data_IF_611297921668
#
_entry.id   IF_611297921668
#
_cell.length_a   1.000
_cell.length_b   1.000
_cell.length_c   1.000
_cell.angle_alpha   90.00
_cell.angle_beta   90.00
_cell.angle_gamma   90.00
#
_symmetry.space_group_name_H-M   'P 1'
#
loop_
_entity.id
_entity.type
_entity.pdbx_description
1 polymer ?
#
# COMPACT_ATOMS: atom_id res chain seq x y z
N UNK A 1 17.48 -20.14 -23.55
CA UNK A 1 16.20 -18.87 -23.74
C UNK A 1 15.36 -18.98 -22.46
N UNK A 2 14.79 -20.27 -22.29
CA UNK A 2 13.89 -20.24 -20.64
C UNK A 2 14.24 -19.99 -19.53
N UNK A 3 15.41 -20.08 -18.91
CA UNK A 3 16.39 -19.71 -18.07
C UNK A 3 16.65 -17.84 -17.58
N UNK A 4 16.63 -17.19 -18.98
CA UNK A 4 16.99 -16.34 -18.64
C UNK A 4 15.50 -15.44 -18.53
N UNK A 5 14.47 -15.70 -18.83
CA UNK A 5 13.45 -15.38 -18.77
C UNK A 5 12.87 -15.55 -17.76
N UNK A 6 13.16 -16.86 -16.64
CA UNK A 6 12.97 -17.01 -15.30
C UNK A 6 13.66 -16.46 -14.21
N UNK A 7 14.98 -15.76 -14.64
CA UNK A 7 15.77 -15.21 -14.16
C UNK A 7 15.21 -13.58 -14.06
N UNK A 8 15.05 -12.92 -15.28
CA UNK A 8 14.24 -11.42 -15.13
C UNK A 8 12.98 -11.29 -14.34
N UNK A 9 11.92 -12.56 -14.45
CA UNK A 9 11.08 -12.33 -14.20
C UNK A 9 11.13 -12.61 -12.63
N UNK A 10 12.29 -12.89 -11.85
CA UNK A 10 12.33 -13.15 -10.74
C UNK A 10 12.47 -11.76 -9.46
N UNK A 11 13.10 -10.53 -10.60
CA UNK A 11 13.65 -9.56 -10.46
C UNK A 11 12.72 -8.46 -10.51
N UNK A 12 11.51 -8.31 -10.73
CA UNK A 12 10.68 -7.48 -10.96
C UNK A 12 9.71 -7.15 -10.19
N UNK A 13 9.49 -7.67 -8.82
CA UNK A 13 9.15 -7.42 -7.70
C UNK A 13 10.13 -6.89 -6.86
N UNK A 14 10.94 -7.07 -6.59
CA UNK A 14 12.27 -6.82 -6.06
C UNK A 14 12.79 -5.05 -6.71
N UNK A 15 12.58 -5.17 -8.36
CA UNK A 15 12.92 -3.92 -9.15
C UNK A 15 12.20 -2.74 -8.65
N UNK A 16 10.68 -3.14 -8.35
CA UNK A 16 9.30 -1.93 -8.31
C UNK A 16 8.56 -2.24 -7.31
N UNK A 17 8.85 -2.72 -6.19
CA UNK A 17 8.40 -3.36 -4.72
C UNK A 17 9.48 -3.27 -3.61
N UNK A 18 8.89 -2.29 -2.77
CA UNK A 18 9.53 -2.12 -1.48
C UNK A 18 8.66 -3.22 -0.35
N UNK A 19 9.27 -3.87 0.19
CA UNK A 19 9.09 -4.87 1.43
C UNK A 19 8.74 -4.05 2.74
N UNK A 20 7.59 -3.88 2.57
CA UNK A 20 7.15 -2.97 4.31
C UNK A 20 7.91 -3.74 5.25
N UNK A 21 7.42 -5.70 5.23
CA UNK A 21 7.57 -6.67 6.60
C UNK A 21 9.61 -6.26 6.43
N UNK A 22 9.78 -6.58 5.37
CA UNK A 22 11.71 -6.66 5.46
C UNK A 22 12.09 -5.55 6.06
N UNK A 23 11.48 -4.18 6.18
CA UNK A 23 11.92 -2.96 6.55
C UNK A 23 11.41 -3.32 8.20
N UNK A 24 9.97 -3.39 8.36
CA UNK A 24 9.65 -3.60 9.76
C UNK A 24 10.81 -4.26 10.67
N UNK A 25 11.23 -5.61 10.07
CA UNK A 25 12.19 -6.34 10.38
C UNK A 25 13.29 -5.77 11.16
N UNK A 26 13.50 -5.07 10.10
CA UNK A 26 15.12 -4.37 10.18
C UNK A 26 15.19 -2.62 10.91
N UNK A 27 13.56 -2.87 11.57
CA UNK A 27 13.71 -1.74 12.36
C UNK A 27 13.61 -0.26 11.55
N UNK A 28 13.60 -0.06 10.19
CA UNK A 28 13.46 0.95 9.07
C UNK A 28 12.32 2.15 9.28
N UNK A 29 11.28 1.08 10.01
CA UNK A 29 9.91 1.83 9.74
C UNK A 29 9.59 2.67 10.96
N UNK A 30 9.14 4.13 10.72
CA UNK A 30 8.58 4.74 12.02
C UNK A 30 7.69 4.27 12.70
N UNK A 31 7.26 4.33 14.19
CA UNK A 31 6.39 4.23 14.91
C UNK A 31 4.96 4.58 14.66
N UNK A 32 4.50 3.78 14.38
CA UNK A 32 2.75 4.44 13.66
C UNK A 32 1.96 3.82 15.20
N UNK A 33 1.64 5.53 15.34
CA UNK A 33 0.52 6.24 16.63
C UNK A 33 -0.67 6.48 16.44
N UNK A 34 -2.06 6.01 17.01
CA UNK A 34 -3.14 6.70 16.77
C UNK A 34 -4.14 5.94 15.96
N UNK A 35 -3.34 4.81 15.46
CA UNK A 35 -4.10 3.91 13.85
C UNK A 35 -4.52 2.38 14.27
N UNK A 36 -4.48 2.15 15.19
CA UNK A 36 -4.86 1.27 15.87
C UNK A 36 -6.75 0.82 15.23
N UNK A 37 -7.38 1.39 14.88
CA UNK A 37 -8.48 1.15 14.61
C UNK A 37 -8.51 0.79 13.14
N UNK A 38 -8.18 1.64 12.45
CA UNK A 38 -7.67 1.49 10.87
C UNK A 38 -6.74 0.59 10.55
N UNK A 39 -5.73 -0.10 11.41
CA UNK A 39 -5.42 -1.35 11.18
C UNK A 39 -5.77 -2.25 11.48
N UNK A 40 -6.34 -2.55 12.40
CA UNK A 40 -7.23 -3.20 12.83
C UNK A 40 -8.53 -3.54 11.60
N UNK A 41 -8.83 -2.87 10.94
CA UNK A 41 -10.14 -2.57 10.17
C UNK A 41 -9.39 -3.44 8.67
N UNK A 42 -8.30 -2.96 8.82
CA UNK A 42 -7.69 -3.13 7.16
C UNK A 42 -7.22 -5.10 7.34
N UNK A 43 -7.24 -5.29 8.65
CA UNK A 43 -6.69 -7.01 9.12
C UNK A 43 -7.58 -7.34 8.78
N UNK A 44 -9.61 -7.30 9.57
CA UNK A 44 -10.48 -7.65 9.29
C UNK A 44 -10.72 -7.32 7.96
N UNK A 45 -10.45 -6.66 6.85
CA UNK A 45 -11.20 -7.02 5.40
C UNK A 45 -10.09 -7.81 4.90
N UNK A 46 -9.17 -8.28 5.25
CA UNK A 46 -8.18 -8.71 4.28
C UNK A 46 -8.37 -10.23 4.58
N UNK A 47 -8.89 -10.43 5.84
CA UNK A 47 -9.65 -11.63 6.44
C UNK A 47 -10.66 -12.62 5.88
N UNK A 48 -11.68 -11.27 5.27
CA UNK A 48 -12.75 -11.87 4.68
C UNK A 48 -12.90 -12.56 3.61
N UNK A 49 -13.66 -13.41 3.17
CA UNK A 49 -13.84 -14.46 2.05
C UNK A 49 -13.96 -13.62 0.60
N UNK A 50 -15.03 -12.42 0.61
CA UNK A 50 -15.54 -11.63 -0.52
C UNK A 50 -15.32 -9.98 0.04
N UNK A 51 -15.33 -9.47 -0.51
CA UNK A 51 -14.93 -7.33 -0.69
C UNK A 51 -13.85 -7.20 0.53
N UNK A 52 -12.38 -7.77 -0.03
CA UNK A 52 -11.46 -8.60 1.00
C UNK A 52 -10.18 -7.70 0.61
N UNK A 53 -10.56 -6.61 -0.14
CA UNK A 53 -9.23 -6.02 -0.47
C UNK A 53 -9.89 -4.56 -0.02
N UNK A 54 -9.08 -3.99 0.95
CA UNK A 54 -9.24 -2.47 1.67
C UNK A 54 -9.20 -1.35 0.97
N UNK A 55 -9.50 -0.24 0.52
CA UNK A 55 -9.01 0.91 0.28
C UNK A 55 -9.04 2.03 0.96
N UNK A 56 -8.13 2.52 1.76
CA UNK A 56 -7.86 3.37 2.43
C UNK A 56 -8.17 5.03 1.88
N UNK A 57 -9.46 5.67 2.24
CA UNK A 57 -9.50 6.53 1.69
C UNK A 57 -9.72 7.72 2.95
N UNK A 58 -9.34 9.22 2.27
CA UNK A 58 -8.46 9.92 3.04
C UNK A 58 -7.98 10.78 2.56
N UNK A 59 -7.90 12.52 2.68
CA UNK A 59 -7.16 13.27 2.24
C UNK A 59 -5.61 13.11 2.42
N UNK A 60 -4.77 13.39 1.33
CA UNK A 60 -3.56 13.66 0.80
C UNK A 60 -3.10 14.05 2.27
N UNK A 61 -2.11 13.26 2.57
CA UNK A 61 -1.07 13.39 4.26
C UNK A 61 -1.70 13.21 5.41
N UNK A 62 -2.97 12.51 5.42
CA UNK A 62 -3.49 11.95 6.84
C UNK A 62 -2.71 11.39 7.31
N UNK A 63 -1.70 10.06 6.67
CA UNK A 63 -0.75 9.31 7.03
C UNK A 63 -1.60 7.57 6.95
N UNK A 64 -2.31 7.78 5.55
CA UNK A 64 -2.42 5.95 4.93
C UNK A 64 -1.57 5.56 4.80
N UNK A 65 -0.39 5.70 4.42
CA UNK A 65 0.95 4.95 4.49
C UNK A 65 1.19 4.31 5.74
N UNK A 66 1.00 5.32 6.76
CA UNK A 66 1.45 4.85 8.00
C UNK A 66 0.52 3.46 8.42
N UNK A 67 -0.55 3.27 7.84
CA UNK A 67 -1.50 2.93 8.51
C UNK A 67 -1.16 1.30 7.99
N UNK A 68 -0.53 1.07 6.61
CA UNK A 68 0.50 -0.06 5.59
C UNK A 68 1.16 -0.42 6.32
N UNK A 69 2.16 0.44 7.38
CA UNK A 69 3.18 0.50 7.65
C UNK A 69 3.30 0.06 9.12
N UNK A 70 2.02 0.35 9.73
CA UNK A 70 1.63 -0.03 11.28
C UNK A 70 0.83 -1.92 11.02
N UNK A 71 0.30 -2.34 10.14
CA UNK A 71 0.26 -3.33 9.59
C UNK A 71 1.34 -4.55 9.68
N UNK A 72 2.31 -3.75 8.78
CA UNK A 72 3.29 -4.36 8.01
C UNK A 72 4.14 -4.91 9.76
N UNK A 73 4.41 -4.09 10.69
CA UNK A 73 5.28 -3.99 11.58
C UNK A 73 4.28 -5.42 12.81
N UNK A 74 3.15 -5.32 12.65
CA UNK A 74 2.22 -6.09 13.29
C UNK A 74 2.35 -7.61 12.30
N UNK A 75 1.95 -7.60 11.61
CA UNK A 75 2.97 -8.80 10.66
C UNK A 75 4.22 -9.56 11.75
N UNK A 76 4.85 -8.84 11.46
CA UNK A 76 6.05 -9.23 11.48
C UNK A 76 6.42 -9.73 13.46
N UNK A 77 5.44 -8.79 14.02
CA UNK A 77 5.03 -9.03 15.58
C UNK A 77 4.54 -10.43 15.85
N UNK A 78 3.54 -10.53 14.62
CA UNK A 78 2.48 -11.74 14.96
C UNK A 78 1.15 -11.37 15.61
N UNK A 79 0.70 -9.93 15.29
CA UNK A 79 -0.31 -9.59 16.53
C UNK A 79 -1.14 -9.20 15.13
N UNK A 80 -1.42 -10.35 14.30
CA UNK A 80 -2.90 -10.12 12.90
C UNK A 80 -3.21 -11.57 13.23
N UNK A 81 -4.43 -11.57 12.48
CA UNK A 81 -5.17 -12.87 12.54
C UNK A 81 -3.88 -13.26 11.45
N UNK A 82 -5.29 -15.36 11.93
CA UNK A 82 -4.17 -16.06 12.04
C UNK A 82 -4.14 -16.39 9.81
N UNK A 83 -5.03 -15.95 9.48
CA UNK A 83 -4.87 -15.97 7.96
C UNK A 83 -3.69 -15.12 7.30
N UNK A 84 -3.21 -13.93 8.04
CA UNK A 84 -2.33 -12.49 7.78
C UNK A 84 -0.93 -13.25 8.39
N UNK A 85 -0.63 -14.12 9.33
CA UNK A 85 0.55 -14.51 9.77
C UNK A 85 1.79 -14.98 8.87
N UNK A 86 2.99 -14.70 9.18
CA UNK A 86 4.19 -15.28 8.01
C UNK A 86 3.71 -14.52 6.27
N UNK A 87 2.99 -13.46 6.28
CA UNK A 87 2.63 -12.58 5.07
C UNK A 87 3.81 -11.42 4.60
N UNK A 88 3.85 -11.30 3.35
CA UNK A 88 4.98 -10.48 2.70
C UNK A 88 3.84 -9.35 2.47
N UNK A 89 4.02 -7.99 2.95
CA UNK A 89 3.48 -6.55 2.34
C UNK A 89 4.34 -6.06 1.72
N UNK A 90 4.23 -6.14 0.57
CA UNK A 90 5.15 -5.38 -0.65
C UNK A 90 4.47 -3.98 -1.02
N UNK A 91 4.76 -2.74 -1.20
CA UNK A 91 4.36 -1.54 -1.69
C UNK A 91 5.03 -1.41 -2.91
N UNK A 92 4.00 -1.60 -4.43
CA UNK A 92 4.35 -1.21 -5.40
C UNK A 92 4.72 0.22 -5.74
N UNK A 93 5.98 0.96 -6.31
CA UNK A 93 6.65 1.56 -6.84
C UNK A 93 6.32 1.79 -8.01
N UNK A 94 4.80 2.23 -8.70
CA UNK A 94 3.66 2.77 -10.07
C UNK A 94 5.23 3.61 -10.47
N UNK A 95 5.48 4.43 -9.82
CA UNK A 95 6.78 5.91 -10.39
C UNK A 95 7.71 4.97 -11.08
N UNK A 96 8.66 3.85 -10.41
CA UNK A 96 9.37 3.34 -10.60
C UNK A 96 8.77 2.28 -11.77
N UNK A 97 7.92 2.24 -12.05
CA UNK A 97 7.73 1.44 -13.10
C UNK A 97 7.37 2.21 -14.43
N UNK A 98 6.62 3.41 -14.29
CA UNK A 98 6.93 4.47 -15.48
C UNK A 98 8.16 4.95 -15.84
N UNK A 99 9.00 5.62 -14.71
CA UNK A 99 10.48 5.70 -15.37
C UNK A 99 11.22 5.27 -15.84
N UNK A 100 11.56 5.84 -17.12
CA UNK A 100 11.96 5.46 -18.24
C UNK A 100 11.59 4.12 -19.14
N UNK A 101 10.18 4.11 -19.41
CA UNK A 101 9.58 3.46 -19.73
C UNK A 101 9.11 4.72 -21.71
N UNK A 102 9.76 4.46 -22.00
CA UNK A 102 9.26 5.04 -23.49
C UNK A 102 7.99 5.37 -24.43
N UNK A 103 7.31 4.17 -24.08
CA UNK A 103 6.24 3.59 -24.20
C UNK A 103 5.39 2.98 -23.18
N UNK A 104 3.67 3.23 -23.59
CA UNK A 104 2.57 2.20 -22.39
C UNK A 104 2.81 0.87 -22.94
N UNK A 105 3.34 0.25 -23.61
CA UNK A 105 3.42 -1.07 -23.53
C UNK A 105 5.14 -1.89 -22.45
N UNK A 106 5.50 -0.54 -22.01
CA UNK A 106 6.95 -1.50 -21.91
C UNK A 106 6.42 -1.33 -20.29
N UNK A 107 5.46 0.00 -19.63
CA UNK A 107 4.75 -0.12 -18.06
C UNK A 107 3.89 -1.66 -17.94
N UNK A 108 2.89 -1.61 -19.17
CA UNK A 108 2.39 -2.95 -19.19
C UNK A 108 3.09 -4.01 -18.78
N UNK A 109 4.02 -4.35 -19.37
CA UNK A 109 4.75 -5.49 -19.65
C UNK A 109 5.74 -5.68 -18.25
N UNK A 110 6.21 -4.46 -17.42
CA UNK A 110 6.99 -4.63 -16.33
C UNK A 110 5.78 -4.79 -15.07
N UNK A 111 4.25 -4.70 -15.44
CA UNK A 111 2.95 -4.54 -14.76
C UNK A 111 2.89 -6.37 -14.60
N UNK A 112 2.82 -6.79 -15.48
CA UNK A 112 2.22 -8.26 -15.82
C UNK A 112 3.57 -8.75 -15.51
N UNK A 113 4.47 -8.51 -15.23
CA UNK A 113 6.17 -9.51 -14.77
C UNK A 113 5.94 -9.43 -13.29
N UNK A 114 5.31 -8.21 -12.44
CA UNK A 114 5.36 -8.23 -11.16
C UNK A 114 3.75 -9.54 -10.86
N UNK A 115 2.83 -8.74 -11.33
CA UNK A 115 1.62 -9.35 -11.18
C UNK A 115 1.69 -10.99 -11.44
N UNK A 116 2.57 -11.42 -12.42
CA UNK A 116 2.85 -13.05 -12.26
C UNK A 116 3.47 -13.39 -11.01
N UNK A 117 4.94 -12.39 -10.64
CA UNK A 117 5.73 -12.97 -9.63
C UNK A 117 4.32 -12.90 -8.08
N UNK A 118 3.35 -12.43 -8.15
CA UNK A 118 2.59 -12.10 -6.77
C UNK A 118 1.52 -12.90 -6.62
N UNK A 119 1.62 -13.94 -8.24
CA UNK A 119 -0.09 -15.55 -8.56
C UNK A 119 0.73 -16.25 -8.24
N UNK A 120 2.21 -16.15 -8.91
CA UNK A 120 2.85 -17.62 -8.39
C UNK A 120 3.61 -17.74 -6.41
N UNK A 121 3.36 -16.64 -6.06
CA UNK A 121 3.76 -16.90 -4.48
C UNK A 121 2.36 -17.41 -3.89
N UNK A 122 1.21 -17.80 -4.37
CA UNK A 122 0.10 -18.54 -3.90
C UNK A 122 -0.44 -17.73 -2.47
N UNK A 123 -0.79 -16.73 -2.78
CA UNK A 123 -1.28 -15.72 -1.86
C UNK A 123 0.07 -15.40 -0.55
N UNK A 124 0.95 -15.47 -0.50
CA UNK A 124 1.79 -15.15 0.59
C UNK A 124 2.26 -13.70 0.46
N UNK A 125 2.39 -12.73 -0.69
CA UNK A 125 2.07 -11.29 -0.90
C UNK A 125 0.65 -10.94 -0.26
N UNK A 126 0.65 -9.47 -0.06
CA UNK A 126 -0.37 -8.66 0.30
C UNK A 126 0.40 -7.38 -0.53
N UNK A 127 -0.12 -6.74 -1.43
CA UNK A 127 0.43 -5.78 -2.27
C UNK A 127 -0.45 -4.12 -1.84
N UNK A 128 0.56 -3.41 -1.83
CA UNK A 128 -0.15 -2.11 -1.46
C UNK A 128 0.26 -1.24 -2.32
N UNK A 129 -0.95 -0.39 -2.87
CA UNK A 129 -1.08 0.41 -3.74
C UNK A 129 -1.56 2.03 -3.54
N UNK A 130 -0.04 3.11 -3.54
CA UNK A 130 -0.66 4.13 -3.48
C UNK A 130 -1.20 4.50 -4.58
N UNK A 131 -2.45 5.34 -4.79
CA UNK A 131 -2.94 6.52 -5.51
C UNK A 131 -3.80 5.19 -6.43
N UNK A 132 -4.42 4.08 -5.92
CA UNK A 132 -5.04 3.15 -6.92
C UNK A 132 -5.66 3.65 -8.13
N UNK A 133 -6.06 4.88 -7.78
CA UNK A 133 -7.20 5.51 -8.62
C UNK A 133 -6.01 5.54 -9.97
N UNK A 134 -4.73 5.85 -9.85
CA UNK A 134 -3.99 6.21 -11.20
C UNK A 134 -3.69 4.75 -12.43
N UNK A 135 -3.93 3.59 -11.54
CA UNK A 135 -4.26 2.54 -11.92
C UNK A 135 -5.41 1.77 -12.90
N UNK A 136 -6.38 2.33 -11.96
CA UNK A 136 -7.75 1.47 -12.52
C UNK A 136 -8.62 3.28 -12.91
N UNK A 137 -9.59 2.95 -13.87
CA UNK A 137 -10.98 3.36 -14.07
C UNK A 137 -10.68 4.81 -14.92
N UNK A 138 -9.48 4.38 -15.80
CA UNK A 138 -8.55 5.84 -16.78
C UNK A 138 -9.38 5.34 -17.91
N UNK A 139 -10.43 5.86 -18.16
CA UNK A 139 -10.92 5.81 -19.58
C UNK A 139 -9.88 6.03 -20.96
N UNK A 140 -9.88 5.58 -22.16
CA UNK A 140 -9.25 5.88 -22.95
C UNK A 140 -9.08 7.06 -23.51
N UNK A 141 -9.55 8.23 -23.21
CA UNK A 141 -9.42 9.62 -23.52
C UNK A 141 -8.64 10.26 -22.84
N UNK A 142 -7.66 10.15 -21.88
CA UNK A 142 -6.68 10.99 -21.08
C UNK A 142 -5.87 10.44 -21.21
N UNK A 143 -5.22 9.20 -21.89
CA UNK A 143 -3.39 8.79 -22.07
C UNK A 143 -3.14 8.23 -20.06
N UNK A 144 -4.22 8.30 -19.43
CA UNK A 144 -3.47 7.49 -18.47
C UNK A 144 -3.33 6.15 -18.46
N UNK A 145 -2.45 5.32 -17.65
CA UNK A 145 -2.76 3.98 -17.86
C UNK A 145 -3.73 3.27 -17.04
N UNK A 146 -4.72 2.57 -17.59
CA UNK A 146 -5.85 1.59 -17.47
C UNK A 146 -5.28 0.45 -17.07
N UNK A 147 -5.02 0.16 -16.10
CA UNK A 147 -4.32 -1.36 -15.95
C UNK A 147 -5.63 -2.53 -14.97
N UNK A 148 -7.00 -1.75 -15.22
CA UNK A 148 -7.80 -2.66 -14.66
C UNK A 148 -8.06 -3.93 -15.34
N UNK A 149 -8.00 -4.13 -16.53
CA UNK A 149 -7.88 -5.31 -17.33
C UNK A 149 -7.13 -6.29 -17.11
N UNK A 150 -6.13 -5.83 -16.42
CA UNK A 150 -4.90 -7.03 -15.86
C UNK A 150 -5.15 -7.36 -13.83
N UNK A 151 -6.05 -6.22 -13.17
CA UNK A 151 -6.25 -6.71 -12.30
C UNK A 151 -7.44 -6.98 -11.80
N UNK A 152 -8.80 -6.92 -12.96
CA UNK A 152 -10.03 -7.37 -12.14
C UNK A 152 -9.88 -9.14 -12.51
N UNK A 153 -9.38 -9.67 -13.44
CA UNK A 153 -9.03 -11.22 -13.39
C UNK A 153 -8.45 -11.59 -11.86
N UNK A 154 -7.55 -11.12 -11.87
CA UNK A 154 -7.05 -11.79 -10.51
C UNK A 154 -7.41 -11.24 -9.49
N UNK A 155 -8.11 -10.04 -8.81
CA UNK A 155 -9.23 -9.84 -8.16
C UNK A 155 -10.62 -10.70 -8.19
N UNK A 156 -10.84 -11.22 -8.82
CA UNK A 156 -11.87 -11.93 -9.07
C UNK A 156 -11.74 -13.18 -8.73
N UNK A 157 -10.55 -13.78 -9.29
CA UNK A 157 -9.80 -15.29 -8.77
C UNK A 157 -10.00 -15.43 -7.07
N UNK A 158 -9.35 -14.03 -6.47
CA UNK A 158 -8.77 -14.12 -5.61
C UNK A 158 -7.06 -14.24 -5.40
N UNK A 159 -6.24 -14.03 -6.42
CA UNK A 159 -5.21 -14.25 -6.60
C UNK A 159 -4.09 -13.30 -6.17
N UNK A 160 -4.78 -12.12 -6.00
CA UNK A 160 -4.41 -10.71 -5.87
C UNK A 160 -4.71 -10.38 -4.37
N UNK A 161 -4.40 -10.38 -3.53
CA UNK A 161 -4.76 -9.12 -2.42
C UNK A 161 -3.78 -7.96 -2.18
N UNK A 162 -4.93 -7.33 -2.47
CA UNK A 162 -4.34 -6.04 -2.42
C UNK A 162 -5.00 -4.84 -1.44
N UNK A 163 -4.24 -4.08 -0.91
CA UNK A 163 -4.53 -2.64 -0.24
C UNK A 163 -4.25 -1.38 -1.11
N UNK A 164 -5.27 -0.22 -1.68
CA UNK A 164 -5.64 0.78 -1.85
C UNK A 164 -5.38 1.93 -1.48
N UNK A 165 -5.02 2.90 -2.12
CA UNK A 165 -4.96 3.79 -0.92
C UNK A 165 -5.21 5.19 -1.94
N UNK A 166 -6.16 6.08 -1.74
CA UNK A 166 -6.67 7.24 -2.67
C UNK A 166 -7.84 8.23 -2.04
N UNK A 167 -8.24 9.21 -2.52
CA UNK A 167 -9.38 10.08 -2.36
C UNK A 167 -10.44 9.47 -2.11
N UNK A 168 -11.98 10.41 -1.65
CA UNK A 168 -12.90 9.74 -1.55
C UNK A 168 -13.83 10.12 -3.27
N UNK A 169 -13.20 11.48 -3.62
CA UNK A 169 -13.29 12.08 -4.92
C UNK A 169 -12.88 10.64 -5.81
N UNK A 170 -11.84 10.74 -5.49
CA UNK A 170 -11.04 9.40 -7.00
C UNK A 170 -12.10 8.36 -6.81
N UNK A 171 -11.83 8.30 -5.53
CA UNK A 171 -12.77 6.52 -5.82
C UNK A 171 -14.05 6.37 -6.05
N UNK A 172 -14.78 7.61 -5.59
CA UNK A 172 -16.13 7.64 -6.28
C UNK A 172 -15.86 7.70 -7.84
N UNK A 173 -15.14 8.51 -8.61
CA UNK A 173 -14.98 8.23 -9.73
C UNK A 173 -14.70 7.22 -10.27
N UNK A 174 -13.38 6.47 -9.89
CA UNK A 174 -12.62 5.81 -10.63
C UNK A 174 -13.34 4.25 -10.56
N UNK A 175 -13.64 4.11 -9.01
CA UNK A 175 -13.60 2.40 -8.42
C UNK A 175 -14.94 2.22 -8.31
N UNK A 176 -15.87 3.09 -7.58
CA UNK A 176 -17.65 3.07 -7.39
C UNK A 176 -18.14 2.83 -8.64
N UNK A 177 -18.04 3.37 -9.76
CA UNK A 177 -18.78 3.73 -10.73
C UNK A 177 -18.48 2.08 -11.73
N UNK A 178 -17.84 1.10 -11.67
CA UNK A 178 -16.92 0.05 -12.13
C UNK A 178 -17.61 -1.26 -10.99
N UNK A 179 -18.55 -1.87 -11.25
CA UNK A 179 -19.25 -2.57 -11.03
C UNK A 179 -18.48 -4.05 -10.14
N UNK A 180 -16.97 -4.22 -11.09
CA UNK A 180 -16.48 -5.49 -11.21
C UNK A 180 -15.26 -5.09 -9.99
N UNK A 181 -14.72 -4.02 -9.65
CA UNK A 181 -13.81 -3.38 -8.96
C UNK A 181 -14.67 -3.00 -7.76
N UNK A 182 -15.75 -2.04 -7.45
CA UNK A 182 -16.80 -2.24 -6.31
C UNK A 182 -17.11 -3.35 -5.35
N UNK A 183 -17.62 -4.45 -5.45
CA UNK A 183 -17.57 -5.63 -5.44
C UNK A 183 -16.34 -6.52 -5.20
N UNK A 184 -14.85 -5.42 -4.93
CA UNK A 184 -13.68 -5.87 -4.84
C UNK A 184 -13.38 -5.68 -3.56
N UNK A 185 -13.33 -4.42 -3.64
CA UNK A 185 -12.95 -3.38 -2.95
C UNK A 185 -13.79 -2.83 -1.73
N UNK A 186 -13.40 -2.45 -0.31
CA UNK A 186 -14.25 -2.50 1.10
C UNK A 186 -13.51 -0.71 1.50
N UNK A 187 -13.89 0.11 1.24
CA UNK A 187 -13.58 1.37 2.27
C UNK A 187 -13.56 1.44 3.39
N UNK A 188 -11.73 2.03 4.05
CA UNK A 188 -12.00 1.88 4.90
C UNK A 188 -11.27 3.73 5.34
N UNK A 189 -11.80 4.57 5.95
CA UNK A 189 -11.85 5.88 6.17
C UNK A 189 -10.56 5.96 7.20
N UNK A 190 -9.60 6.84 6.49
CA UNK A 190 -8.59 7.31 7.28
C UNK A 190 -8.71 9.27 7.45
N UNK A 191 -8.75 9.79 8.66
CA UNK A 191 -9.21 10.67 8.74
C UNK A 191 -7.75 11.16 9.42
N UNK A 192 -7.71 12.44 9.48
CA UNK A 192 -6.63 13.12 10.19
C UNK A 192 -6.57 12.96 11.87
N UNK A 193 -5.28 12.84 12.07
CA UNK A 193 -4.90 12.71 14.08
C UNK A 193 -5.59 13.66 14.60
N UNK A 194 -5.79 13.43 15.90
CA UNK A 194 -6.31 14.29 16.43
C UNK A 194 -5.03 15.16 17.16
N UNK A 195 -5.09 16.23 18.01
CA UNK A 195 -4.06 17.14 18.38
C UNK A 195 -3.30 16.07 19.22
N UNK A 196 -3.42 15.22 20.17
CA UNK A 196 -3.48 14.48 21.26
C UNK A 196 -2.32 13.68 20.14
N UNK A 197 -3.05 12.68 19.19
CA UNK A 197 -2.34 11.99 18.67
C UNK A 197 -1.05 12.73 17.76
N UNK A 198 -1.76 14.19 17.35
CA UNK A 198 -0.29 14.45 16.46
C UNK A 198 0.48 15.09 17.85
N UNK A 199 0.84 15.18 18.90
CA UNK A 199 1.84 15.31 19.89
C UNK A 199 2.49 13.69 20.16
N UNK A 200 1.60 12.31 19.90
CA UNK A 200 2.40 11.50 20.42
C UNK A 200 3.06 11.39 18.79
N UNK A 201 2.84 11.36 18.12
CA UNK A 201 3.34 11.39 16.42
C UNK A 201 4.95 11.86 16.69
N UNK A 202 4.30 13.54 16.97
CA UNK A 202 5.66 14.08 16.97
C UNK A 202 6.51 13.50 18.35
N UNK A 203 6.39 13.00 19.35
CA UNK A 203 7.30 12.69 20.41
C UNK A 203 7.75 11.37 19.91
N UNK A 204 6.90 10.37 19.48
CA UNK A 204 7.87 9.36 18.25
C UNK A 204 8.77 9.74 17.00
N UNK A 205 8.62 10.29 16.46
CA UNK A 205 10.18 11.16 15.79
C UNK A 205 11.05 11.99 16.10
N UNK A 206 10.81 12.68 17.43
CA UNK A 206 11.49 13.53 18.55
C UNK A 206 12.91 13.18 17.92
N UNK A 207 13.52 12.17 18.59
CA UNK A 207 14.79 11.44 18.73
C UNK A 207 15.19 11.02 17.47
N UNK A 208 14.71 10.43 16.15
CA UNK A 208 15.44 10.56 15.12
C UNK A 208 15.67 11.78 14.13
N UNK A 209 14.73 12.93 14.42
CA UNK A 209 14.89 14.37 14.29
C UNK A 209 16.01 14.95 14.92
N UNK A 210 16.07 14.76 15.89
CA UNK A 210 17.23 15.49 16.95
C UNK A 210 18.96 14.77 16.74
N UNK A 211 18.73 13.78 16.52
CA UNK A 211 19.98 13.05 16.06
C UNK A 211 19.93 13.13 14.56
N UNK A 212 19.72 13.63 12.87
CA UNK A 212 19.83 14.05 12.20
C UNK A 212 19.99 14.95 12.50
N UNK A 213 19.54 16.29 12.79
CA UNK A 213 19.86 17.81 12.81
C UNK A 213 20.77 18.49 13.87
N UNK A 214 21.52 17.16 14.52
CA UNK A 214 22.37 17.60 16.38
C UNK A 214 21.75 18.92 16.34
N UNK A 215 20.46 18.46 16.75
CA UNK A 215 19.55 19.84 17.72
C UNK A 215 18.94 18.79 19.22
N UNK A 216 18.56 19.69 19.89
CA UNK A 216 17.61 19.32 20.91
C UNK A 216 15.99 20.17 20.39
N UNK A 217 14.50 18.99 21.13
CA UNK A 217 13.62 19.66 20.43
C UNK A 217 12.78 19.90 21.90
N UNK A 218 12.33 20.79 21.97
CA UNK A 218 11.45 20.94 23.44
C UNK A 218 10.61 20.55 23.26
N UNK A 219 9.47 20.29 24.08
CA UNK A 219 8.69 18.83 24.34
C UNK A 219 7.34 20.17 24.25
N UNK A 220 7.27 21.40 25.18
CA UNK A 220 6.87 22.81 24.46
C UNK A 220 6.14 22.63 22.88
N UNK A 221 7.55 22.74 22.49
CA UNK A 221 7.66 22.94 20.44
C UNK A 221 7.17 21.98 19.81
N UNK A 222 6.60 20.57 20.91
CA UNK A 222 6.21 19.67 20.01
C UNK A 222 4.58 19.78 19.99
N UNK A 223 4.44 20.09 21.47
CA UNK A 223 2.73 20.78 21.60
C UNK A 223 2.42 21.84 20.44
N UNK A 224 2.83 23.23 20.84
CA UNK A 224 2.64 24.08 19.95
C UNK A 224 2.75 23.40 18.58
N UNK A 225 3.33 22.60 17.97
CA UNK A 225 3.69 22.55 16.43
C UNK A 225 1.78 21.73 15.91
N UNK A 226 1.22 21.05 17.00
CA UNK A 226 0.01 20.20 16.78
C UNK A 226 -0.73 20.85 16.88
#
# INVERSE_FOLDING_TARGET
MQQQQTQEQVKALEAFGIDLTAQARAGKLDPVIGRDSEIRRVSQVLSRRTKNNPVLIGEPGVGKTAVVEGLAQRIVAGDVPESLKGKTLISLDLSAMVAGSKFRGEFEERLKAVLKEIQDDHGMVITFIYELHTLVGAGAADGSMDASNMLKPMLARGELRLIGATTLDEYRERIEKDSALERRFQQVYVGEPSVEDTVAILRGLKERYEAHHKVTIADSALVAAA
#
